data_IF_886301238097
#
_entry.id   IF_886301238097
#
_cell.length_a   1.000
_cell.length_b   1.000
_cell.length_c   1.000
_cell.angle_alpha   90.00
_cell.angle_beta   90.00
_cell.angle_gamma   90.00
#
_symmetry.space_group_name_H-M   'P 1'
#
loop_
_entity.id
_entity.type
_entity.pdbx_description
1 polymer ?
#
# COMPACT_ATOMS: atom_id res chain seq x y z
N UNK A 1 -10.48 1.95 -2.12
CA UNK A 1 -8.64 2.05 -1.83
C UNK A 1 -9.12 2.76 -1.09
N UNK A 2 -7.84 2.71 0.21
CA UNK A 2 -7.02 2.95 1.14
C UNK A 2 -6.09 3.48 0.23
N UNK A 3 -5.16 4.36 -0.54
CA UNK A 3 -4.06 4.41 -0.99
C UNK A 3 -3.00 5.37 0.09
N UNK A 4 -1.58 5.02 -0.37
CA UNK A 4 -0.78 5.38 0.57
C UNK A 4 -1.09 5.32 2.29
N UNK A 5 -1.35 4.04 2.34
CA UNK A 5 -1.38 3.79 4.19
C UNK A 5 0.41 3.74 4.49
N UNK A 6 0.81 4.62 4.82
CA UNK A 6 2.87 4.55 5.10
C UNK A 6 2.64 5.12 6.46
N UNK A 7 1.41 5.67 6.72
CA UNK A 7 1.52 6.75 8.46
C UNK A 7 2.94 7.12 8.28
N UNK A 8 2.76 8.32 7.65
CA UNK A 8 3.92 9.59 7.46
C UNK A 8 4.89 9.81 8.30
N UNK A 9 6.09 10.22 8.74
CA UNK A 9 6.27 11.21 10.26
C UNK A 9 5.70 12.36 10.28
N UNK A 10 4.96 12.86 9.44
CA UNK A 10 4.77 14.77 9.43
C UNK A 10 3.49 14.63 9.75
N UNK A 11 2.85 13.24 9.77
CA UNK A 11 1.69 13.08 10.56
C UNK A 11 0.85 13.16 11.53
N UNK A 12 2.56 12.38 12.30
CA UNK A 12 2.56 12.20 13.94
C UNK A 12 1.86 12.69 14.74
N UNK A 13 2.44 14.48 14.04
CA UNK A 13 2.45 15.87 14.86
C UNK A 13 0.43 16.22 14.95
N UNK A 14 -0.12 15.96 13.81
CA UNK A 14 -1.45 15.94 14.18
C UNK A 14 -2.37 14.79 14.91
N UNK A 15 -1.82 13.84 15.25
CA UNK A 15 -2.78 13.04 15.97
C UNK A 15 -3.05 11.89 15.43
N UNK A 16 -2.42 12.03 13.99
CA UNK A 16 -2.85 10.70 13.15
C UNK A 16 -2.01 9.59 13.35
N UNK A 17 -2.86 8.26 13.07
CA UNK A 17 -2.20 6.87 13.17
C UNK A 17 -0.64 6.76 12.94
N UNK A 18 0.13 5.91 14.04
CA UNK A 18 1.23 5.79 13.43
C UNK A 18 1.64 4.38 12.91
N UNK A 19 1.11 3.48 13.18
CA UNK A 19 1.03 2.22 12.86
C UNK A 19 -0.43 1.42 12.47
N UNK A 20 -0.25 0.26 12.14
CA UNK A 20 -1.62 -0.54 12.52
C UNK A 20 -0.63 -1.38 13.65
N UNK A 21 -1.05 -2.13 14.24
CA UNK A 21 -0.90 -3.56 15.53
C UNK A 21 -1.89 -3.98 15.39
N UNK A 22 -1.46 -5.48 15.78
CA UNK A 22 -2.47 -6.46 16.54
C UNK A 22 -2.35 -6.39 17.89
N UNK A 23 -3.57 -6.35 18.34
CA UNK A 23 -4.06 -6.02 19.95
C UNK A 23 -3.77 -7.42 20.53
N UNK A 24 -3.95 -7.64 21.97
CA UNK A 24 -4.20 -8.57 22.80
C UNK A 24 -5.47 -9.05 22.31
N UNK A 25 -6.21 -9.26 22.10
CA UNK A 25 -7.88 -9.48 20.96
C UNK A 25 -7.60 -9.97 20.15
N UNK A 26 -6.51 -10.21 19.42
CA UNK A 26 -6.15 -10.45 17.62
C UNK A 26 -6.64 -9.81 16.88
N UNK A 27 -7.24 -8.46 17.54
CA UNK A 27 -7.83 -7.86 16.04
C UNK A 27 -6.78 -6.48 15.64
N UNK A 28 -7.12 -5.68 14.71
CA UNK A 28 -6.40 -4.74 13.64
C UNK A 28 -6.62 -3.49 15.12
N UNK A 29 -5.84 -2.59 15.73
CA UNK A 29 -5.37 -1.69 16.23
C UNK A 29 -5.14 -0.46 15.71
N UNK A 30 -4.91 0.74 15.57
CA UNK A 30 -4.78 1.70 15.40
C UNK A 30 -3.52 2.13 16.79
N UNK A 31 -2.40 2.23 16.28
CA UNK A 31 -1.17 3.23 17.56
C UNK A 31 -1.30 4.42 17.16
N UNK A 32 -1.68 5.23 18.19
CA UNK A 32 -1.94 7.17 17.89
C UNK A 32 -0.93 7.31 18.83
N UNK A 33 -0.40 8.40 18.55
CA UNK A 33 0.20 9.03 19.59
C UNK A 33 -0.19 10.44 19.99
N UNK A 34 -0.63 11.16 20.91
CA UNK A 34 -1.47 11.87 21.32
C UNK A 34 0.14 13.31 21.31
N UNK A 35 -0.46 14.33 20.57
CA UNK A 35 0.11 15.59 20.45
C UNK A 35 0.58 16.39 21.41
N UNK A 36 -0.13 16.76 22.10
CA UNK A 36 0.43 17.31 23.28
C UNK A 36 0.98 16.32 24.93
N UNK A 37 0.50 15.61 24.91
CA UNK A 37 0.81 14.69 25.99
C UNK A 37 2.34 13.58 25.31
N UNK A 38 2.83 13.24 24.60
CA UNK A 38 3.46 12.46 23.78
C UNK A 38 3.13 10.66 23.90
N UNK A 39 1.75 11.00 25.07
CA UNK A 39 1.35 9.56 25.05
C UNK A 39 0.95 8.51 23.97
N UNK A 40 1.80 7.44 23.73
CA UNK A 40 1.15 6.20 22.80
C UNK A 40 0.11 5.49 23.23
N UNK A 41 -1.01 5.71 22.47
CA UNK A 41 -2.24 4.85 22.70
C UNK A 41 -2.61 3.79 21.83
N UNK A 42 -3.34 2.69 21.59
CA UNK A 42 -4.62 2.04 20.96
C UNK A 42 -5.87 2.27 20.85
N UNK A 43 -6.10 2.74 19.68
CA UNK A 43 -7.33 2.57 19.46
C UNK A 43 -8.00 2.16 18.36
N UNK A 44 -9.59 1.90 18.13
CA UNK A 44 -10.33 1.23 16.89
C UNK A 44 -10.97 2.33 16.44
N UNK A 45 -10.65 3.71 16.68
CA UNK A 45 -11.99 5.05 16.64
C UNK A 45 -11.37 5.70 15.34
N UNK A 46 -9.98 5.60 15.54
CA UNK A 46 -8.88 7.02 14.81
C UNK A 46 -8.33 6.97 13.07
N UNK A 47 -8.61 5.56 13.00
CA UNK A 47 -8.28 4.95 11.96
C UNK A 47 -9.43 4.27 11.10
N UNK A 48 -9.30 4.40 9.83
CA UNK A 48 -10.52 3.93 8.62
C UNK A 48 -10.23 2.04 9.20
N UNK A 49 -9.42 2.07 9.25
CA UNK A 49 -8.97 0.40 9.17
C UNK A 49 -9.68 -0.42 10.36
N UNK A 50 -9.69 -0.07 11.51
CA UNK A 50 -10.76 -0.93 12.53
C UNK A 50 -11.68 -0.62 12.43
N UNK A 51 -11.88 0.54 12.12
CA UNK A 51 -13.32 1.59 12.15
C UNK A 51 -14.15 0.16 11.08
N UNK A 52 -13.77 0.31 10.00
CA UNK A 52 -14.16 -0.57 8.55
C UNK A 52 -14.52 -2.06 9.71
N UNK A 53 -13.26 -2.42 10.38
CA UNK A 53 -13.57 -4.30 10.49
C UNK A 53 -15.25 -4.18 11.74
N UNK A 54 -14.77 -3.09 12.42
CA UNK A 54 -15.77 -2.67 13.39
C UNK A 54 -16.85 -2.53 12.86
N UNK A 55 -17.16 -1.84 11.83
CA UNK A 55 -18.37 -1.86 11.15
C UNK A 55 -18.69 -3.33 10.27
N UNK A 56 -18.39 -3.73 9.17
CA UNK A 56 -18.51 -4.98 8.71
C UNK A 56 -18.87 -6.47 9.44
N UNK A 57 -18.22 -6.24 10.95
CA UNK A 57 -18.39 -7.10 12.37
C UNK A 57 -19.84 -7.13 12.15
N UNK A 58 -20.61 -5.94 12.65
CA UNK A 58 -22.04 -5.14 13.27
C UNK A 58 -23.14 -5.67 12.02
N UNK A 59 -22.48 -5.33 10.12
CA UNK A 59 -23.50 -5.45 9.68
C UNK A 59 -22.76 -6.21 8.49
N UNK A 60 -22.95 -7.88 8.75
CA UNK A 60 -22.19 -8.31 7.75
C UNK A 60 -22.66 -8.83 6.28
N UNK A 61 -23.88 -8.04 6.23
CA UNK A 61 -24.92 -8.10 5.32
C UNK A 61 -24.09 -6.57 4.18
N UNK A 62 -23.40 -6.05 4.87
CA UNK A 62 -23.12 -5.00 3.81
C UNK A 62 -21.39 -5.78 2.73
N UNK A 63 -20.66 -6.72 3.33
CA UNK A 63 -19.89 -6.93 2.77
C UNK A 63 -19.91 -8.44 2.01
N UNK A 64 -19.72 -8.39 1.09
CA UNK A 64 -19.15 -9.54 -0.02
C UNK A 64 -18.47 -10.88 0.88
N UNK A 65 -19.04 -11.94 1.16
CA UNK A 65 -18.18 -13.01 1.68
C UNK A 65 -17.17 -12.27 2.62
N UNK A 66 -17.21 -11.18 3.17
CA UNK A 66 -16.11 -10.64 4.77
C UNK A 66 -15.04 -9.60 3.97
N UNK A 67 -15.30 -9.85 2.45
CA UNK A 67 -14.36 -8.67 1.81
C UNK A 67 -14.34 -7.46 2.16
N UNK A 68 -13.22 -6.15 2.30
CA UNK A 68 -13.51 -5.51 3.04
C UNK A 68 -13.03 -4.15 1.87
N UNK A 69 -11.80 -3.60 2.18
CA UNK A 69 -11.11 -2.67 1.35
C UNK A 69 -9.99 -3.21 0.82
N UNK A 70 -8.99 -2.32 -0.14
CA UNK A 70 -7.80 -2.44 -0.74
C UNK A 70 -7.14 -1.76 -0.10
N UNK A 71 -5.98 -2.17 -0.04
CA UNK A 71 -4.43 -0.95 0.71
C UNK A 71 -3.83 -1.13 -0.77
N UNK A 72 -3.76 0.52 -1.17
CA UNK A 72 -3.08 0.68 -2.52
C UNK A 72 -1.92 0.98 -1.85
N UNK A 73 -0.38 0.50 -1.65
CA UNK A 73 0.29 0.46 -0.99
C UNK A 73 1.27 1.40 -1.95
N UNK A 74 2.09 2.08 -1.69
CA UNK A 74 3.18 2.83 -2.09
C UNK A 74 4.55 1.86 -1.03
N UNK A 75 5.83 2.08 -1.64
CA UNK A 75 7.05 1.56 -1.06
C UNK A 75 7.71 2.54 0.04
N UNK A 76 7.56 3.98 -0.54
CA UNK A 76 9.05 4.74 0.04
C UNK A 76 8.46 4.90 1.68
N UNK A 77 9.40 5.00 2.49
CA UNK A 77 8.56 4.81 4.19
C UNK A 77 8.43 3.88 4.54
N UNK A 78 8.32 2.91 4.19
CA UNK A 78 7.74 1.51 4.34
C UNK A 78 5.82 1.47 3.88
N UNK A 79 5.56 0.81 4.77
CA UNK A 79 4.02 0.24 4.62
C UNK A 79 3.50 0.10 6.20
N UNK A 80 2.47 0.25 6.27
CA UNK A 80 1.52 0.71 7.80
C UNK A 80 1.92 0.95 8.59
N UNK A 81 2.99 1.68 8.61
CA UNK A 81 3.40 2.58 10.16
C UNK A 81 4.82 1.74 9.75
N UNK A 82 5.30 0.82 9.15
CA UNK A 82 6.63 0.36 9.60
C UNK A 82 7.68 0.43 8.35
N UNK A 83 8.89 1.05 8.92
CA UNK A 83 10.05 1.91 8.28
C UNK A 83 10.63 0.40 7.50
N UNK A 84 9.87 -0.23 6.59
CA UNK A 84 10.32 -1.38 5.71
C UNK A 84 11.61 -0.86 4.26
N UNK A 85 11.29 0.02 4.13
CA UNK A 85 11.76 0.71 2.85
C UNK A 85 13.35 0.55 3.16
N UNK A 86 14.22 -0.20 2.07
CA UNK A 86 15.75 0.07 1.84
C UNK A 86 16.38 1.66 1.78
N UNK A 87 17.22 2.14 2.83
CA UNK A 87 17.93 3.14 2.33
C UNK A 87 18.98 3.14 1.57
N UNK A 88 18.82 2.96 0.10
CA UNK A 88 19.65 2.84 -1.09
C UNK A 88 20.66 4.27 -0.76
N UNK A 89 20.35 5.39 0.00
CA UNK A 89 21.33 6.42 -0.67
C UNK A 89 22.98 5.69 0.93
N UNK A 90 22.20 5.16 1.97
CA UNK A 90 23.45 4.64 2.88
C UNK A 90 23.95 3.39 2.21
N UNK A 91 25.36 3.56 1.38
CA UNK A 91 26.27 3.22 1.24
C UNK A 91 26.60 1.49 1.78
N UNK A 92 26.47 0.89 0.92
CA UNK A 92 26.96 -1.16 1.76
C UNK A 92 28.30 -1.15 2.37
N UNK A 93 28.75 0.05 2.44
CA UNK A 93 30.39 0.00 2.96
C UNK A 93 30.03 1.42 3.89
N UNK A 94 29.32 1.55 4.32
CA UNK A 94 28.96 2.68 5.72
C UNK A 94 29.15 2.30 6.80
N UNK A 95 29.99 2.98 7.91
CA UNK A 95 29.50 2.40 9.24
C UNK A 95 28.32 2.48 9.50
N UNK A 96 27.28 3.13 9.42
CA UNK A 96 25.62 3.34 9.71
C UNK A 96 24.67 1.69 8.69
N UNK A 97 25.75 1.59 7.89
CA UNK A 97 24.53 -0.09 7.12
C UNK A 97 24.01 -0.46 8.05
N UNK A 98 25.42 -1.22 9.17
CA UNK A 98 24.83 -2.88 9.72
C UNK A 98 23.75 -1.88 10.68
N UNK A 99 23.81 -1.19 11.59
CA UNK A 99 22.42 -0.42 12.18
C UNK A 99 21.22 -0.41 11.59
N UNK A 100 21.36 0.45 10.44
CA UNK A 100 20.10 0.48 9.57
C UNK A 100 19.22 -1.04 8.83
N UNK A 101 20.14 -1.71 8.44
CA UNK A 101 19.70 -3.02 8.54
C UNK A 101 19.36 -3.93 9.30
N UNK A 102 19.56 -3.81 10.52
CA UNK A 102 18.89 -4.76 11.75
C UNK A 102 17.52 -3.84 12.44
N UNK A 103 17.56 -2.69 12.20
CA UNK A 103 16.57 -1.70 12.55
C UNK A 103 14.97 -1.84 11.05
N UNK A 104 15.78 -2.20 9.84
CA UNK A 104 14.78 -2.52 8.94
C UNK A 104 14.19 -3.96 9.05
N UNK A 105 14.93 -4.82 9.40
CA UNK A 105 14.80 -6.03 9.96
C UNK A 105 13.58 -6.49 10.94
N UNK A 106 13.92 -5.75 11.80
CA UNK A 106 12.79 -6.22 13.17
C UNK A 106 11.63 -4.84 12.78
N UNK A 107 11.57 -3.97 11.81
CA UNK A 107 10.34 -3.38 11.28
C UNK A 107 9.82 -4.66 10.54
N UNK A 108 10.33 -5.39 9.32
CA UNK A 108 9.82 -6.15 8.04
C UNK A 108 9.31 -7.40 9.49
N UNK A 109 9.58 -8.08 10.52
CA UNK A 109 9.19 -8.67 11.10
C UNK A 109 8.25 -8.68 11.82
N UNK A 110 7.87 -7.41 12.44
CA UNK A 110 6.84 -6.45 13.10
C UNK A 110 5.84 -6.62 12.13
N UNK A 111 6.09 -6.27 11.08
CA UNK A 111 4.64 -6.01 10.12
C UNK A 111 4.29 -7.48 9.63
N UNK A 112 4.91 -8.51 9.76
CA UNK A 112 4.73 -9.73 9.10
C UNK A 112 3.19 -10.71 9.83
N UNK A 113 2.62 -10.11 11.13
CA UNK A 113 1.35 -10.21 12.09
C UNK A 113 0.12 -9.28 11.24
N UNK A 114 0.78 -8.36 11.27
CA UNK A 114 -0.41 -7.29 10.96
C UNK A 114 -1.14 -7.80 9.03
N UNK A 115 0.18 -7.72 8.60
CA UNK A 115 -0.26 -8.31 6.91
C UNK A 115 -1.27 -9.47 7.43
N UNK A 116 -0.77 -10.68 7.88
CA UNK A 116 -1.57 -11.87 8.00
C UNK A 116 -2.62 -11.66 8.40
N UNK A 117 -3.08 -10.86 9.62
CA UNK A 117 -4.42 -10.27 9.84
C UNK A 117 -4.97 -9.75 9.22
N UNK A 118 -4.67 -8.63 8.59
CA UNK A 118 -5.40 -7.53 7.55
C UNK A 118 -6.21 -9.16 6.49
N UNK A 119 -5.26 -9.68 5.77
CA UNK A 119 -5.82 -10.57 5.14
C UNK A 119 -6.91 -11.61 5.76
N UNK A 120 -6.42 -12.59 6.37
CA UNK A 120 -7.89 -13.24 7.11
C UNK A 120 -8.93 -12.50 7.65
N UNK A 121 -9.26 -11.59 7.23
CA UNK A 121 -9.97 -10.22 7.95
C UNK A 121 -10.85 -9.79 6.76
N UNK A 122 -9.90 -10.38 5.37
CA UNK A 122 -10.62 -9.79 4.22
C UNK A 122 -10.10 -8.48 3.82
N UNK A 123 -9.23 -8.22 4.16
CA UNK A 123 -8.17 -6.95 3.20
C UNK A 123 -7.20 -7.51 1.96
N UNK A 124 -7.67 -6.77 1.15
CA UNK A 124 -6.83 -6.70 -0.08
C UNK A 124 -5.48 -5.66 -0.31
N UNK A 125 -4.21 -6.25 -1.08
CA UNK A 125 -3.28 -5.25 -1.00
C UNK A 125 -3.10 -5.27 -2.29
N UNK A 126 -2.91 -3.95 -3.40
CA UNK A 126 -2.64 -3.40 -4.47
C UNK A 126 -1.46 -2.71 -4.60
N UNK A 127 -0.85 -2.25 -5.29
CA UNK A 127 0.42 -1.71 -6.05
C UNK A 127 -0.30 -0.14 -6.25
N UNK A 128 0.40 0.90 -5.72
CA UNK A 128 -0.03 2.05 -5.63
C UNK A 128 1.53 2.64 -5.99
N UNK A 129 2.40 1.76 -7.29
CA UNK A 129 3.98 2.06 -7.69
C UNK A 129 4.78 2.82 -6.20
N UNK A 130 6.15 2.25 -5.99
CA UNK A 130 6.99 2.50 -5.51
C UNK A 130 6.86 3.83 -4.39
N UNK A 131 7.09 4.54 -5.79
CA UNK A 131 7.46 5.79 -4.82
C UNK A 131 6.42 7.43 -5.44
N UNK A 132 5.29 6.26 -5.56
CA UNK A 132 4.19 7.32 -5.76
C UNK A 132 4.29 7.95 -7.62
N UNK A 133 4.80 7.40 -8.57
CA UNK A 133 5.32 8.22 -9.37
C UNK A 133 3.72 8.07 -10.70
N UNK A 134 3.99 9.31 -11.33
CA UNK A 134 2.75 9.38 -12.41
C UNK A 134 3.68 8.23 -13.30
N UNK A 135 2.91 7.49 -14.14
CA UNK A 135 2.81 6.58 -15.07
C UNK A 135 3.02 7.46 -16.30
N UNK A 136 2.07 8.24 -16.90
CA UNK A 136 2.32 8.57 -18.03
C UNK A 136 3.14 9.64 -18.42
N UNK A 137 4.00 10.59 -17.22
CA UNK A 137 5.34 11.45 -17.21
C UNK A 137 6.20 10.83 -17.22
N UNK A 138 6.78 9.46 -17.08
CA UNK A 138 7.71 8.76 -16.37
C UNK A 138 8.47 7.97 -17.46
N UNK A 139 9.78 8.26 -17.48
CA UNK A 139 10.59 7.48 -18.45
C UNK A 139 10.32 5.65 -18.43
N UNK A 140 10.13 4.64 -19.28
CA UNK A 140 9.97 3.60 -19.40
C UNK A 140 11.38 2.79 -18.35
N UNK A 141 12.34 3.18 -17.88
CA UNK A 141 13.32 2.70 -17.06
C UNK A 141 13.13 3.40 -15.69
N UNK A 142 12.80 4.36 -15.60
CA UNK A 142 11.96 4.60 -14.48
C UNK A 142 10.39 4.06 -13.89
N UNK A 143 9.67 3.57 -14.67
CA UNK A 143 8.64 2.14 -14.94
C UNK A 143 9.44 1.75 -13.88
N UNK A 144 10.00 0.84 -14.42
CA UNK A 144 10.59 -0.69 -14.26
C UNK A 144 11.03 -0.89 -13.23
N UNK A 145 12.24 0.22 -12.87
CA UNK A 145 12.97 0.35 -12.01
C UNK A 145 12.14 0.33 -10.53
N UNK A 146 10.89 1.45 -10.38
CA UNK A 146 9.91 1.37 -9.92
C UNK A 146 8.98 0.10 -9.29
N UNK A 147 8.68 -0.51 -10.38
CA UNK A 147 7.42 -1.54 -10.49
C UNK A 147 8.60 -2.89 -9.60
N UNK A 148 9.96 -2.64 -9.73
CA UNK A 148 11.28 -4.17 -9.38
C UNK A 148 11.10 -3.70 -7.60
N UNK A 149 11.26 -2.49 -7.69
CA UNK A 149 11.54 -2.21 -6.39
C UNK A 149 10.13 -1.92 -5.31
N UNK A 150 8.95 -1.62 -6.13
CA UNK A 150 7.98 -2.18 -5.45
C UNK A 150 7.67 -3.63 -4.98
N UNK A 151 7.72 -4.60 -5.96
CA UNK A 151 7.97 -6.07 -6.14
C UNK A 151 8.68 -6.43 -5.13
N UNK A 152 9.86 -5.63 -4.88
CA UNK A 152 11.49 -6.64 -3.77
C UNK A 152 10.72 -5.97 -2.20
N UNK A 153 10.67 -4.53 -2.22
CA UNK A 153 10.20 -3.98 -1.06
C UNK A 153 8.70 -4.25 -0.09
N UNK A 154 7.78 -4.48 -1.41
CA UNK A 154 6.33 -4.64 -0.64
C UNK A 154 6.18 -5.91 -1.11
N UNK A 155 5.52 -5.72 -2.50
CA UNK A 155 5.46 -7.50 -2.65
C UNK A 155 5.86 -8.56 -2.20
N UNK A 156 7.40 -8.36 -1.96
CA UNK A 156 7.79 -9.38 -0.79
C UNK A 156 7.40 -9.34 0.93
N UNK A 157 6.67 -8.59 0.83
CA UNK A 157 5.83 -8.84 2.31
C UNK A 157 4.39 -8.96 2.03
N UNK A 158 3.60 -8.68 0.95
CA UNK A 158 2.05 -8.32 1.38
C UNK A 158 1.71 -9.60 0.09
N UNK A 159 2.64 -10.19 -0.38
CA UNK A 159 2.61 -11.60 -1.53
C UNK A 159 1.97 -10.67 -2.92
N UNK A 160 2.08 -11.09 -3.85
CA UNK A 160 1.65 -11.13 -5.40
C UNK A 160 0.28 -10.22 -5.18
N UNK A 161 0.24 -9.16 -5.94
CA UNK A 161 -1.15 -8.93 -6.22
C UNK A 161 -1.39 -8.18 -8.14
N UNK A 162 -2.58 -8.68 -8.21
CA UNK A 162 -2.93 -8.35 -9.76
C UNK A 162 -3.35 -6.60 -10.11
N UNK A 163 -3.62 -6.26 -8.81
CA UNK A 163 -4.36 -4.61 -8.55
C UNK A 163 -3.14 -3.66 -8.80
N UNK A 164 -3.24 -2.79 -9.60
CA UNK A 164 -2.28 -1.55 -9.93
C UNK A 164 -3.45 -0.25 -9.61
N UNK A 165 -2.94 0.58 -9.09
CA UNK A 165 -3.75 2.08 -8.40
C UNK A 165 -2.92 3.22 -8.95
N UNK A 166 -2.96 3.95 -10.06
CA UNK A 166 -2.69 4.74 -10.98
C UNK A 166 -2.10 6.13 -10.08
N UNK A 167 -1.28 6.15 -9.36
CA UNK A 167 -1.24 7.63 -8.83
C UNK A 167 -1.33 8.68 -9.55
N UNK A 168 -2.06 9.86 -9.54
CA UNK A 168 -2.47 11.19 -9.55
C UNK A 168 -3.48 10.78 -10.43
N UNK A 169 -3.90 9.05 -10.65
CA UNK A 169 -4.70 9.19 -12.24
C UNK A 169 -3.49 8.96 -13.41
N UNK A 170 -2.72 9.26 -13.28
CA UNK A 170 -1.67 8.92 -14.97
C UNK A 170 -1.63 7.76 -15.37
N UNK A 171 -2.33 7.50 -16.23
CA UNK A 171 -2.12 6.22 -16.69
C UNK A 171 -1.35 5.78 -17.60
N UNK A 172 -0.88 4.84 -17.70
CA UNK A 172 0.67 4.74 -18.33
C UNK A 172 0.69 5.24 -19.83
N UNK A 173 -0.16 4.98 -20.61
CA UNK A 173 0.13 5.31 -22.14
C UNK A 173 -0.94 6.91 -22.09
N UNK A 174 -1.19 7.34 -21.74
CA UNK A 174 -1.84 8.53 -21.50
C UNK A 174 -3.21 8.26 -21.63
N UNK A 175 -3.97 9.61 -21.99
CA UNK A 175 -5.72 9.78 -21.40
C UNK A 175 -6.72 8.63 -22.20
N UNK A 176 -6.36 8.07 -22.90
CA UNK A 176 -6.81 6.69 -23.95
C UNK A 176 -7.29 5.64 -22.60
N UNK A 177 -8.73 5.80 -22.87
CA UNK A 177 -9.20 4.18 -21.99
C UNK A 177 -8.35 2.75 -22.32
N UNK A 178 -7.96 2.93 -23.64
CA UNK A 178 -7.12 1.28 -24.59
C UNK A 178 -5.77 1.38 -24.57
N UNK A 179 -5.52 1.38 -23.49
CA UNK A 179 -4.24 1.28 -23.09
C UNK A 179 -3.50 -0.04 -23.65
N UNK A 180 -2.53 0.34 -24.49
CA UNK A 180 -2.12 -0.76 -25.83
C UNK A 180 -0.49 -0.51 -26.23
N UNK A 181 0.04 0.91 -25.19
CA UNK A 181 1.13 1.22 -25.41
C UNK A 181 2.37 0.08 -24.66
N UNK A 182 3.63 0.57 -25.05
CA UNK A 182 4.66 -0.21 -23.81
C UNK A 182 5.27 -0.39 -22.27
N UNK A 183 4.39 0.96 -21.69
CA UNK A 183 4.21 0.88 -20.80
C UNK A 183 3.43 -0.06 -19.98
N UNK A 184 2.11 -0.02 -20.31
CA UNK A 184 1.03 -0.66 -20.07
C UNK A 184 1.17 -2.17 -20.23
N UNK A 185 1.74 -2.51 -21.48
CA UNK A 185 2.17 -4.20 -22.12
C UNK A 185 3.73 -4.66 -20.99
N UNK A 186 4.31 -4.03 -20.17
CA UNK A 186 5.42 -3.80 -19.16
C UNK A 186 5.00 -4.35 -17.98
N UNK A 187 3.80 -3.64 -17.71
CA UNK A 187 2.87 -3.55 -16.45
C UNK A 187 1.82 -4.83 -15.73
N UNK A 188 1.19 -5.35 -17.37
CA UNK A 188 0.60 -6.49 -17.76
C UNK A 188 1.80 -7.61 -17.48
N UNK A 189 2.90 -7.47 -18.07
CA UNK A 189 3.96 -8.87 -17.94
C UNK A 189 4.79 -8.68 -16.29
N UNK A 190 4.00 -7.87 -15.81
CA UNK A 190 4.61 -7.60 -14.09
C UNK A 190 3.58 -8.72 -13.35
N UNK A 191 2.31 -8.71 -13.73
CA UNK A 191 1.21 -9.72 -13.58
C UNK A 191 0.16 -8.64 -13.40
N UNK A 192 0.15 -7.53 -13.30
CA UNK A 192 -0.83 -6.56 -13.31
C UNK A 192 -1.89 -7.07 -14.24
N UNK A 193 -3.62 -7.35 -13.88
CA UNK A 193 -4.36 -7.81 -14.53
C UNK A 193 -5.89 -6.51 -14.29
N UNK A 194 -5.53 -5.61 -13.20
CA UNK A 194 -6.94 -4.84 -12.63
C UNK A 194 -5.99 -3.18 -12.64
N UNK A 195 -6.35 -2.44 -13.25
CA UNK A 195 -5.67 -1.17 -13.39
C UNK A 195 -7.02 0.03 -12.69
N UNK A 196 -6.56 0.72 -12.05
CA UNK A 196 -7.79 1.57 -11.80
C UNK A 196 -6.94 3.16 -11.29
N UNK A 197 -8.11 3.86 -12.02
CA UNK A 197 -7.72 5.25 -12.28
C UNK A 197 -8.28 6.19 -11.37
N UNK A 198 -8.01 7.78 -10.98
CA UNK A 198 -8.66 8.39 -10.46
C UNK A 198 -9.48 9.24 -11.31
N UNK A 199 -10.86 9.10 -10.76
CA UNK A 199 -11.21 10.14 -12.09
C UNK A 199 -12.98 10.12 -11.26
N UNK A 200 -14.07 10.94 -11.51
CA UNK A 200 -15.51 11.28 -11.69
C UNK A 200 -15.95 10.56 -12.39
N UNK A 201 -15.83 9.41 -13.42
CA UNK A 201 -16.33 8.31 -14.23
C UNK A 201 -16.67 7.34 -13.52
N UNK A 202 -17.61 7.06 -12.96
CA UNK A 202 -18.40 5.13 -12.97
C UNK A 202 -18.03 4.08 -13.94
N UNK A 203 -17.43 4.43 -14.84
CA UNK A 203 -17.11 3.62 -16.27
C UNK A 203 -15.81 3.13 -15.89
N UNK A 204 -16.25 1.81 -16.36
CA UNK A 204 -15.51 0.61 -16.06
C UNK A 204 -15.20 -0.12 -18.04
N UNK A 205 -13.96 -0.04 -18.04
CA UNK A 205 -13.11 -0.74 -19.02
C UNK A 205 -12.74 -2.20 -19.08
N UNK A 206 -13.15 -3.02 -19.47
CA UNK A 206 -13.13 -4.32 -19.90
C UNK A 206 -11.83 -4.75 -21.43
N UNK A 207 -11.12 -5.04 -20.81
CA UNK A 207 -10.17 -5.72 -22.25
C UNK A 207 -10.58 -7.25 -22.68
N UNK A 208 -10.58 -7.52 -23.51
CA UNK A 208 -11.21 -8.89 -23.87
C UNK A 208 -10.29 -10.18 -23.75
N UNK A 209 -8.77 -9.74 -23.35
CA UNK A 209 -7.66 -10.96 -23.41
C UNK A 209 -7.40 -11.20 -21.92
N UNK A 210 -7.42 -10.50 -20.67
CA UNK A 210 -6.79 -10.72 -19.62
C UNK A 210 -7.03 -9.42 -18.60
N UNK A 211 -7.18 -8.30 -19.21
CA UNK A 211 -7.12 -6.74 -17.63
C UNK A 211 -8.01 -6.20 -18.30
N UNK A 212 -8.61 -5.51 -16.86
CA UNK A 212 -9.66 -4.32 -16.70
C UNK A 212 -9.14 -2.95 -16.34
N UNK A 213 -9.66 -2.37 -17.10
CA UNK A 213 -8.81 -0.65 -16.39
C UNK A 213 -10.55 0.03 -16.17
N UNK A 214 -10.19 0.42 -14.75
CA UNK A 214 -11.38 1.19 -14.10
C UNK A 214 -11.16 2.72 -13.62
#
# INVERSE_FOLDING_TARGET
SFDDVNYYPYMLDEGFTSKLVVGEDGEIWAQCTDPYTNETFLTKELDATPILDQFVYEHPDFSLNGAKAIFSLTGYQGILGYRTQDDRDIAADSPDRPAFDAYRASEIEAVKPVIARLKETGWTFGSHTWGHIRLDSKSMQTIINDTERWADEVGSLVGPTQILFYPHGGRPDGDDWHQTGERFKYLQSQGFRIFASVGTSSFSYVKEDISAVI
#
